data_IF_342867111265
#
_entry.id   IF_342867111265
#
_cell.length_a   1.000
_cell.length_b   1.000
_cell.length_c   1.000
_cell.angle_alpha   90.00
_cell.angle_beta   90.00
_cell.angle_gamma   90.00
#
_symmetry.space_group_name_H-M   'P 1'
#
loop_
_entity.id
_entity.type
_entity.pdbx_description
1 polymer ?
#
# COMPACT_ATOMS: atom_id res chain seq x y z
N UNK A 1 -5.36 -21.10 3.25
CA UNK A 1 -3.83 -21.68 3.29
C UNK A 1 -3.59 -21.38 1.95
N UNK A 2 -1.92 -21.56 1.45
CA UNK A 2 -1.08 -21.58 0.55
C UNK A 2 -1.86 -22.68 -0.27
N UNK A 3 -1.90 -22.59 -1.42
CA UNK A 3 -2.36 -23.13 -2.78
C UNK A 3 -2.23 -22.85 -3.64
N UNK A 4 -1.89 -23.32 -5.26
CA UNK A 4 -1.65 -22.90 -6.38
C UNK A 4 -3.36 -21.95 -7.09
N UNK A 5 -4.43 -22.70 -6.28
CA UNK A 5 -5.47 -21.98 -6.94
C UNK A 5 -5.95 -20.58 -5.42
N UNK A 6 -5.27 -20.68 -4.54
CA UNK A 6 -5.61 -19.61 -3.87
C UNK A 6 -4.63 -18.57 -3.79
N UNK A 7 -3.40 -18.91 -4.83
CA UNK A 7 -2.71 -18.19 -5.44
C UNK A 7 -2.70 -17.26 -6.51
N UNK A 8 -3.61 -18.37 -7.69
CA UNK A 8 -4.39 -17.20 -8.71
C UNK A 8 -5.49 -16.61 -8.01
N UNK A 9 -6.00 -16.74 -7.18
CA UNK A 9 -7.76 -16.07 -7.03
C UNK A 9 -6.95 -14.58 -6.10
N UNK A 10 -5.99 -14.55 -5.51
CA UNK A 10 -5.38 -13.17 -4.89
C UNK A 10 -4.52 -12.38 -5.95
N UNK A 11 -4.19 -13.18 -7.41
CA UNK A 11 -3.44 -12.35 -7.92
C UNK A 11 -4.85 -11.43 -8.85
N UNK A 12 -5.99 -12.04 -8.94
CA UNK A 12 -7.11 -11.43 -9.26
C UNK A 12 -7.46 -9.92 -8.94
N UNK A 13 -7.81 -10.75 -6.87
CA UNK A 13 -8.18 -9.63 -6.12
C UNK A 13 -6.96 -8.64 -5.87
N UNK A 14 -5.83 -8.66 -5.70
CA UNK A 14 -4.66 -7.92 -5.49
C UNK A 14 -4.25 -6.62 -6.73
N UNK A 15 -4.86 -7.16 -8.32
CA UNK A 15 -4.22 -6.54 -8.94
C UNK A 15 -4.39 -4.58 -8.90
N UNK A 16 -3.59 -4.12 -8.05
CA UNK A 16 -3.27 -2.84 -8.44
C UNK A 16 -3.47 -2.14 -9.98
N UNK A 17 -4.77 -1.65 -10.26
CA UNK A 17 -4.75 -0.68 -12.20
C UNK A 17 -4.39 0.89 -11.57
N UNK A 18 -3.44 1.44 -12.06
CA UNK A 18 -3.50 2.69 -11.99
C UNK A 18 -4.30 3.41 -12.32
N UNK A 19 -4.53 4.44 -11.87
CA UNK A 19 -5.49 5.65 -13.02
C UNK A 19 -5.07 6.95 -12.80
N UNK A 20 -5.84 7.28 -13.65
CA UNK A 20 -5.39 9.03 -14.25
C UNK A 20 -5.72 10.14 -13.60
N UNK A 21 -5.12 10.77 -12.35
CA UNK A 21 -5.51 11.65 -12.08
C UNK A 21 -5.31 13.17 -12.17
N UNK A 22 -5.81 14.56 -12.32
CA UNK A 22 -6.14 15.39 -12.34
C UNK A 22 -4.73 16.43 -11.15
N UNK A 23 -3.95 17.63 -12.07
CA UNK A 23 -3.88 18.13 -10.58
C UNK A 23 -4.86 18.56 -9.44
N UNK A 24 -5.74 19.36 -9.89
CA UNK A 24 -7.18 19.42 -9.23
C UNK A 24 -7.50 18.76 -8.16
N UNK A 25 -6.91 16.94 -8.51
CA UNK A 25 -7.36 16.02 -7.64
C UNK A 25 -6.43 15.68 -6.78
N UNK A 26 -5.33 16.26 -6.89
CA UNK A 26 -4.13 16.07 -6.16
C UNK A 26 -4.20 17.43 -4.93
N UNK A 27 -4.55 18.30 -5.46
CA UNK A 27 -4.93 19.31 -4.00
C UNK A 27 -6.08 18.71 -3.17
N UNK A 28 -7.14 18.61 -3.84
CA UNK A 28 -8.31 18.23 -3.22
C UNK A 28 -7.67 16.87 -2.09
N UNK A 29 -6.56 15.96 -2.51
CA UNK A 29 -6.64 15.03 -1.20
C UNK A 29 -5.34 15.90 -0.21
N UNK A 30 -5.00 17.44 -0.36
CA UNK A 30 -3.92 17.89 0.05
C UNK A 30 -2.89 17.46 0.40
N UNK A 31 -2.11 17.12 -0.79
CA UNK A 31 -1.11 16.62 -1.47
C UNK A 31 -0.60 17.63 -2.73
N UNK A 32 1.00 17.87 -2.01
CA UNK A 32 1.51 18.73 -3.21
C UNK A 32 1.94 17.84 -4.47
N UNK A 33 1.52 18.26 -5.96
CA UNK A 33 1.14 18.23 -7.40
C UNK A 33 3.30 17.67 -7.40
N UNK A 34 4.02 18.45 -6.87
CA UNK A 34 5.41 18.23 -6.99
C UNK A 34 5.64 17.42 -6.43
N UNK A 35 5.24 16.39 -5.51
CA UNK A 35 5.70 15.53 -4.99
C UNK A 35 5.18 14.14 -5.12
N UNK A 36 4.09 14.19 -5.86
CA UNK A 36 3.35 13.50 -6.68
C UNK A 36 4.41 13.31 -8.44
N UNK A 37 3.96 11.74 -8.58
CA UNK A 37 4.17 10.87 -9.83
C UNK A 37 3.20 11.21 -11.02
N UNK A 38 3.68 11.33 -12.05
CA UNK A 38 3.16 11.86 -13.45
C UNK A 38 3.37 10.68 -14.43
N UNK A 39 2.77 10.56 -15.25
CA UNK A 39 2.61 9.45 -16.26
C UNK A 39 3.55 10.31 -17.64
N UNK A 40 4.55 9.77 -18.49
CA UNK A 40 5.01 10.44 -19.27
C UNK A 40 4.07 10.88 -20.14
N UNK A 41 3.91 11.59 -20.86
CA UNK A 41 3.08 12.21 -21.89
C UNK A 41 3.83 11.62 -23.18
N UNK A 42 5.43 11.47 -23.25
CA UNK A 42 5.57 10.90 -24.13
C UNK A 42 5.41 9.36 -24.89
N UNK A 43 4.84 8.98 -23.88
CA UNK A 43 4.73 6.49 -23.58
C UNK A 43 3.50 6.73 -23.94
N UNK A 44 2.61 7.94 -22.99
CA UNK A 44 0.83 7.30 -22.62
C UNK A 44 -0.42 9.00 -23.20
N UNK A 45 0.17 9.89 -23.49
CA UNK A 45 -0.46 10.58 -24.31
C UNK A 45 -1.32 11.71 -23.54
N UNK A 46 -1.33 11.67 -22.35
CA UNK A 46 -1.98 12.24 -21.45
C UNK A 46 -1.77 14.02 -21.37
N UNK A 47 -0.97 14.36 -21.87
CA UNK A 47 -0.81 15.65 -21.57
C UNK A 47 -0.02 15.87 -20.30
N UNK A 48 0.34 17.02 -19.88
CA UNK A 48 0.91 17.61 -18.51
C UNK A 48 0.04 17.40 -17.10
N UNK A 49 -1.43 17.09 -17.32
CA UNK A 49 -2.25 17.11 -16.14
C UNK A 49 -2.89 15.59 -16.00
N UNK A 50 -2.00 15.01 -15.40
CA UNK A 50 -1.76 13.13 -15.59
C UNK A 50 -0.59 12.73 -14.50
N UNK A 51 -1.35 12.52 -13.49
CA UNK A 51 -0.86 11.91 -12.26
C UNK A 51 -1.54 10.82 -11.75
N UNK A 52 -0.46 9.66 -11.08
CA UNK A 52 -0.28 8.52 -10.79
C UNK A 52 -1.11 8.17 -9.37
N UNK A 53 -2.51 7.48 -10.16
CA UNK A 53 -2.69 7.02 -8.12
C UNK A 53 -3.45 6.00 -8.64
N UNK A 54 -3.37 4.92 -7.40
CA UNK A 54 -4.16 3.62 -7.08
C UNK A 54 -5.28 3.40 -6.10
N UNK A 55 -6.50 2.80 -6.49
CA UNK A 55 -6.88 2.46 -5.50
C UNK A 55 -7.13 1.99 -4.02
N UNK A 56 -7.38 2.43 -2.94
CA UNK A 56 -6.58 2.17 -1.84
C UNK A 56 -7.23 0.73 -1.39
N UNK A 57 -8.02 0.23 -1.93
CA UNK A 57 -8.92 -1.06 -1.10
C UNK A 57 -7.82 -2.21 -2.68
N UNK A 58 -7.14 -2.05 -3.24
CA UNK A 58 -6.19 -2.91 -3.92
C UNK A 58 -4.92 -2.94 -3.36
N UNK A 59 -4.27 -1.78 -2.65
CA UNK A 59 -3.34 -1.87 -2.14
C UNK A 59 -3.47 -2.38 -0.79
N UNK A 60 -4.82 -2.34 -0.02
CA UNK A 60 -5.19 -2.88 1.50
C UNK A 60 -4.99 -4.29 0.88
N UNK A 61 -5.93 -5.18 -0.10
CA UNK A 61 -5.56 -6.25 -0.86
C UNK A 61 -4.02 -6.79 -0.86
N UNK A 62 -3.85 -5.80 -2.18
CA UNK A 62 -2.00 -6.76 -1.65
C UNK A 62 -1.35 -6.59 -0.83
N UNK A 63 -1.30 -5.66 0.69
CA UNK A 63 -1.00 -5.82 1.86
C UNK A 63 -1.40 -7.28 2.42
N UNK A 64 -2.27 -7.44 2.45
CA UNK A 64 -2.75 -8.47 2.87
C UNK A 64 -2.48 -9.62 2.48
N UNK A 65 -2.43 -9.61 0.65
CA UNK A 65 -1.72 -10.99 0.90
C UNK A 65 -0.24 -10.79 1.02
N UNK A 66 0.21 -10.14 0.56
CA UNK A 66 1.54 -10.32 1.33
C UNK A 66 2.14 -10.69 2.44
N UNK A 67 1.46 -9.98 3.65
CA UNK A 67 0.80 -10.73 5.15
C UNK A 67 0.53 -12.27 5.27
N UNK A 68 -0.16 -12.69 4.19
CA UNK A 68 -0.71 -13.88 3.95
C UNK A 68 0.49 -14.97 3.70
N UNK A 69 1.47 -14.31 2.88
CA UNK A 69 2.47 -15.42 1.93
C UNK A 69 3.82 -14.88 3.20
N UNK A 70 3.76 -13.87 3.73
CA UNK A 70 5.10 -13.78 5.03
C UNK A 70 4.69 -14.68 6.29
N UNK A 71 3.23 -14.97 6.12
CA UNK A 71 2.43 -15.98 7.34
C UNK A 71 3.32 -17.63 7.09
N UNK A 72 3.08 -17.78 5.48
CA UNK A 72 3.55 -19.37 5.11
C UNK A 72 5.36 -19.30 4.63
N UNK A 73 5.87 -18.08 5.29
CA UNK A 73 6.78 -17.90 4.49
C UNK A 73 7.57 -19.41 3.89
N UNK A 74 8.08 -20.76 4.24
CA UNK A 74 8.55 -21.60 4.26
C UNK A 74 7.77 -22.09 2.92
N UNK A 75 6.69 -22.14 2.80
CA UNK A 75 6.03 -22.62 1.16
C UNK A 75 6.37 -21.32 0.38
N UNK A 76 6.13 -20.27 0.46
CA UNK A 76 6.76 -19.28 -0.23
C UNK A 76 8.77 -18.93 -0.56
N UNK A 77 9.35 -19.80 0.11
CA UNK A 77 10.86 -19.55 0.37
C UNK A 77 11.42 -18.24 0.71
N UNK A 78 10.10 -18.18 1.68
CA UNK A 78 11.05 -16.36 2.04
C UNK A 78 11.75 -16.54 3.55
N UNK A 79 12.45 -15.66 3.81
CA UNK A 79 12.94 -15.57 5.28
C UNK A 79 12.18 -14.99 6.44
N UNK A 80 11.13 -15.40 6.68
CA UNK A 80 10.53 -14.70 7.83
C UNK A 80 9.49 -15.47 9.02
N UNK A 81 8.61 -15.15 9.42
CA UNK A 81 7.88 -16.19 11.11
C UNK A 81 7.57 -17.18 10.98
N UNK A 82 7.45 -18.40 10.94
CA UNK A 82 7.70 -19.80 11.16
C UNK A 82 6.45 -20.24 11.48
N UNK A 83 5.10 -19.92 10.61
CA UNK A 83 3.77 -21.03 10.58
C UNK A 83 4.25 -21.89 10.06
N UNK A 84 5.10 -22.73 9.99
CA UNK A 84 5.60 -23.59 9.22
C UNK A 84 4.95 -25.12 9.21
N UNK A 85 3.64 -25.26 10.24
CA UNK A 85 2.81 -26.53 10.02
C UNK A 85 1.41 -25.27 9.69
N UNK A 86 1.05 -25.85 8.20
CA UNK A 86 -0.12 -25.60 7.84
C UNK A 86 -1.45 -26.32 8.66
N UNK A 87 -1.12 -27.47 9.55
CA UNK A 87 -2.11 -27.71 9.69
C UNK A 87 -2.07 -27.61 11.61
N UNK A 88 -1.03 -26.50 11.85
CA UNK A 88 -1.24 -26.17 13.24
C UNK A 88 -2.33 -25.18 13.75
N UNK A 89 -2.90 -24.88 15.24
CA UNK A 89 -3.68 -23.97 15.55
C UNK A 89 -3.47 -22.07 15.21
N UNK A 90 -1.90 -22.28 14.97
CA UNK A 90 -1.54 -20.87 14.32
C UNK A 90 -2.20 -20.83 13.08
N UNK A 91 -1.81 -21.61 12.39
CA UNK A 91 -2.06 -21.68 10.62
C UNK A 91 -3.59 -21.36 10.43
N UNK A 92 -4.70 -22.43 10.94
CA UNK A 92 -5.99 -22.08 11.32
C UNK A 92 -6.33 -20.61 12.25
N UNK A 93 -5.65 -19.87 12.53
CA UNK A 93 -6.17 -18.62 13.24
C UNK A 93 -5.65 -17.64 12.16
N UNK A 94 -4.35 -17.42 11.95
CA UNK A 94 -3.96 -16.97 10.66
C UNK A 94 -4.80 -17.07 9.35
N UNK A 95 -5.35 -18.28 9.05
CA UNK A 95 -6.52 -17.95 7.93
C UNK A 95 -7.65 -17.34 8.19
N UNK A 96 -7.71 -17.02 9.58
CA UNK A 96 -9.61 -16.71 9.68
C UNK A 96 -9.24 -15.62 10.02
N UNK A 97 -8.17 -14.42 10.08
CA UNK A 97 -7.27 -13.41 9.87
C UNK A 97 -7.47 -12.98 8.46
N UNK A 98 -7.11 -13.87 8.24
CA UNK A 98 -6.82 -12.89 6.12
C UNK A 98 -8.00 -12.97 5.66
N UNK A 99 -8.93 -14.30 6.41
CA UNK A 99 -10.66 -14.68 5.63
C UNK A 99 -11.39 -12.97 5.97
N UNK A 100 -11.53 -12.99 7.47
CA UNK A 100 -12.22 -12.08 8.17
C UNK A 100 -11.83 -10.27 7.44
N UNK A 101 -10.43 -10.11 7.37
CA UNK A 101 -9.95 -8.93 7.14
C UNK A 101 -10.15 -9.00 5.79
N UNK A 102 -10.30 -10.14 4.49
CA UNK A 102 -10.07 -9.92 3.19
C UNK A 102 -11.98 -9.92 2.70
N UNK A 103 -13.12 -10.10 3.78
CA UNK A 103 -14.30 -9.95 4.10
C UNK A 103 -14.55 -7.98 3.80
N UNK A 104 -14.12 -7.89 5.27
CA UNK A 104 -14.13 -6.34 5.17
C UNK A 104 -13.67 -5.44 4.63
N UNK A 105 -12.30 -5.96 3.86
CA UNK A 105 -11.96 -5.07 2.65
C UNK A 105 -12.55 -4.68 1.56
N UNK A 106 -13.13 -6.03 1.00
CA UNK A 106 -14.11 -6.02 -0.07
C UNK A 106 -15.52 -5.66 0.42
N UNK A 107 -15.92 -5.25 1.64
CA UNK A 107 -17.34 -4.93 1.45
C UNK A 107 -17.11 -3.24 2.05
N UNK A 108 -16.03 -2.84 2.65
CA UNK A 108 -15.94 -1.29 2.94
C UNK A 108 -15.78 -0.62 1.61
N UNK A 109 -14.52 -1.81 0.89
CA UNK A 109 -13.50 -1.08 -0.07
C UNK A 109 -12.72 0.90 -0.17
N UNK A 110 -12.29 0.44 0.38
CA UNK A 110 -11.86 2.04 -0.19
C UNK A 110 -11.29 2.71 -1.39
N UNK A 111 -12.33 3.54 -1.25
CA UNK A 111 -11.88 4.43 -2.78
C UNK A 111 -11.19 5.42 -2.90
N UNK A 112 -10.75 6.03 -1.79
CA UNK A 112 -9.41 7.03 -1.61
C UNK A 112 -8.15 6.56 -2.62
N UNK A 113 -7.35 7.50 -2.97
CA UNK A 113 -6.33 6.80 -3.57
C UNK A 113 -5.17 6.91 -2.83
N UNK A 114 -4.33 6.49 -3.41
CA UNK A 114 -2.75 6.06 -2.71
C UNK A 114 -2.17 7.18 -3.90
N UNK A 115 -1.24 7.61 -3.86
CA UNK A 115 -0.15 8.42 -5.23
C UNK A 115 1.02 7.92 -4.17
N UNK A 116 2.29 7.83 -5.62
CA UNK A 116 3.75 7.62 -5.59
C UNK A 116 4.48 9.05 -6.12
N UNK A 117 5.55 8.90 -4.93
CA UNK A 117 6.62 10.03 -5.29
C UNK A 117 7.88 9.73 -5.25
N UNK A 118 8.93 10.37 -6.29
CA UNK A 118 10.19 9.98 -6.16
C UNK A 118 11.21 10.57 -4.59
N UNK A 119 11.53 9.44 -4.49
CA UNK A 119 12.44 9.20 -3.18
C UNK A 119 13.99 8.78 -3.36
N UNK A 120 14.73 9.75 -3.12
CA UNK A 120 16.34 9.56 -3.30
C UNK A 120 16.50 8.22 -2.37
N UNK A 121 17.50 7.73 -3.58
CA UNK A 121 17.92 6.56 -3.47
C UNK A 121 17.24 4.91 -3.70
N UNK A 122 15.42 5.40 -4.14
CA UNK A 122 14.67 4.47 -4.36
C UNK A 122 14.62 4.41 -5.75
N UNK A 123 14.77 2.89 -6.13
CA UNK A 123 14.57 2.78 -7.68
C UNK A 123 13.46 2.79 -8.25
N UNK A 124 12.26 3.35 -7.52
CA UNK A 124 10.97 3.43 -7.56
C UNK A 124 10.17 4.46 -7.13
N UNK A 125 9.24 5.12 -7.79
CA UNK A 125 8.11 6.12 -6.88
C UNK A 125 7.84 5.34 -5.55
N UNK A 126 7.57 5.73 -4.57
CA UNK A 126 7.11 4.75 -3.11
C UNK A 126 5.58 5.33 -3.04
N UNK A 127 5.49 4.24 -2.31
CA UNK A 127 3.70 4.95 -2.69
C UNK A 127 3.43 5.86 -0.90
N UNK A 128 2.83 6.89 -0.93
CA UNK A 128 2.61 7.77 0.18
C UNK A 128 1.04 7.01 0.86
N UNK A 129 1.36 6.46 1.57
CA UNK A 129 0.46 6.15 2.50
C UNK A 129 -0.66 6.63 3.19
N UNK A 130 -0.37 7.89 3.23
CA UNK A 130 -1.98 8.95 3.42
C UNK A 130 -2.80 9.32 2.38
N UNK A 131 -3.72 8.49 2.45
CA UNK A 131 -4.95 8.16 1.61
C UNK A 131 -5.63 9.60 1.62
N UNK A 132 -6.09 10.10 3.37
CA UNK A 132 -6.70 11.37 2.91
C UNK A 132 -5.89 12.34 3.23
N UNK A 133 -6.19 13.64 3.53
CA UNK A 133 -5.03 14.50 4.31
C UNK A 133 -6.50 14.38 4.97
N UNK A 134 -5.12 14.55 6.51
CA UNK A 134 -5.04 14.44 7.80
C UNK A 134 -6.13 15.57 8.08
N UNK A 135 -6.72 15.23 8.16
CA UNK A 135 -8.09 15.77 8.83
C UNK A 135 -7.54 16.26 10.02
N UNK A 136 -7.88 17.88 10.04
CA UNK A 136 -6.78 18.70 11.66
C UNK A 136 -8.35 17.69 12.50
N UNK A 137 -8.09 16.75 13.11
CA UNK A 137 -8.77 16.33 14.49
C UNK A 137 -8.98 17.27 15.07
N UNK A 138 -9.50 19.20 15.25
CA UNK A 138 -9.76 19.85 16.30
C UNK A 138 -9.59 20.11 17.41
N UNK A 139 -9.06 18.90 17.95
CA UNK A 139 -8.85 18.41 19.26
C UNK A 139 -7.42 17.68 19.38
N UNK A 140 -6.08 17.78 18.55
CA UNK A 140 -5.41 17.17 18.69
C UNK A 140 -4.09 17.72 18.78
N UNK A 141 -2.95 17.93 19.37
CA UNK A 141 -2.33 18.95 19.58
C UNK A 141 -0.96 17.98 18.59
N UNK A 142 -0.41 18.59 18.10
CA UNK A 142 0.26 18.23 16.57
C UNK A 142 1.50 17.16 17.56
N UNK A 143 1.72 16.28 16.57
CA UNK A 143 2.53 15.21 17.28
C UNK A 143 3.99 16.07 16.57
N UNK A 144 4.86 16.39 17.37
CA UNK A 144 6.02 16.94 17.51
C UNK A 144 6.81 16.26 15.96
N UNK A 145 6.95 16.40 15.20
CA UNK A 145 7.09 16.00 13.77
C UNK A 145 8.89 15.36 14.08
N UNK A 146 9.16 14.34 14.32
CA UNK A 146 10.25 13.29 14.25
C UNK A 146 11.03 13.92 13.28
N UNK A 147 11.84 15.01 13.15
CA UNK A 147 12.90 15.68 12.07
C UNK A 147 14.54 15.41 12.82
N UNK A 148 14.15 14.24 13.39
CA UNK A 148 15.60 13.40 14.36
C UNK A 148 16.32 12.85 14.37
N UNK A 149 15.63 11.78 13.37
CA UNK A 149 16.28 10.16 13.31
C UNK A 149 17.31 10.24 11.72
N UNK A 150 17.04 10.89 10.84
CA UNK A 150 18.05 10.57 10.13
C UNK A 150 19.42 11.89 10.39
N UNK A 151 19.43 12.57 11.55
CA UNK A 151 20.86 13.21 11.80
C UNK A 151 21.66 12.44 12.95
N UNK A 152 21.05 11.84 13.60
CA UNK A 152 21.83 10.56 14.66
C UNK A 152 22.17 9.62 13.93
N UNK A 153 22.38 8.96 12.83
CA UNK A 153 23.06 7.69 12.40
C UNK A 153 24.09 8.43 11.86
N UNK A 154 24.40 9.74 11.17
CA UNK A 154 25.59 10.16 10.39
C UNK A 154 26.99 10.64 11.41
N UNK A 155 26.73 10.11 12.93
CA UNK A 155 28.04 10.85 13.58
C UNK A 155 28.33 9.96 14.75
N UNK A 156 27.95 8.26 14.35
CA UNK A 156 28.21 7.31 15.20
C UNK A 156 29.09 6.51 14.69
#
# INVERSE_FOLDING_TARGET
MPSSEADSAWEDYELIRPVRLTKSQIIQMGKDPEDVSKYDDKDWGFGDDAYVGDLDVFHQLHCLNTLRQYAYADYYNMTALNASDGSSLIAVHVNHCVDILLQEIQCSGNVGFITSGWVDGQRYPQPDMSVFPFFPLILAPPPVFVRTLIELEANS
#
